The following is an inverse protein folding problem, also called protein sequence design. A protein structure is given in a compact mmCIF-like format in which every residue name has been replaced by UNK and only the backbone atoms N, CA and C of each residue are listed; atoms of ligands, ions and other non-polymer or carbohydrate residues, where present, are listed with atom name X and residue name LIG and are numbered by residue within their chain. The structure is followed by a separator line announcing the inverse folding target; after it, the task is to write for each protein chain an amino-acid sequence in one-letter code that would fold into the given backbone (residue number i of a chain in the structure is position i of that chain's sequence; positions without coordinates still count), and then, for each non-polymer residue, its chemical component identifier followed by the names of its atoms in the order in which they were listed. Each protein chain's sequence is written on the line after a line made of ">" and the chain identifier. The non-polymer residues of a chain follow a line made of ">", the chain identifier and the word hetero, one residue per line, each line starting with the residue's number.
data_IF_392228146716
#
_entry.id   IF_392228146716
#
_cell.length_a   1.000
_cell.length_b   1.000
_cell.length_c   1.000
_cell.angle_alpha   90.00
_cell.angle_beta   90.00
_cell.angle_gamma   90.00
#
_symmetry.space_group_name_H-M   'P 1'
#
loop_
_entity.id
_entity.type
_entity.pdbx_description
1 polymer ?
#
# COMPACT_ATOMS: atom_id res chain seq x y z
N UNK A 1 -6.72 -16.48 16.56
CA UNK A 1 -7.49 -15.51 15.81
C UNK A 1 -6.69 -15.80 14.21
N UNK A 2 -5.34 -15.65 14.12
CA UNK A 2 -5.00 -15.62 12.90
C UNK A 2 -5.22 -16.66 12.10
N UNK A 3 -5.58 -18.15 12.74
CA UNK A 3 -5.68 -19.06 12.17
C UNK A 3 -7.06 -18.94 10.96
N UNK A 4 -8.01 -18.67 12.29
CA UNK A 4 -9.60 -18.40 11.61
C UNK A 4 -9.76 -17.35 10.85
N UNK A 5 -8.70 -16.01 10.58
CA UNK A 5 -8.65 -15.49 9.49
C UNK A 5 -8.20 -16.00 8.20
N UNK A 6 -7.79 -16.68 8.30
CA UNK A 6 -7.13 -17.29 6.47
C UNK A 6 -5.74 -17.04 6.73
N UNK A 7 -5.11 -16.81 8.04
CA UNK A 7 -3.51 -16.81 7.35
C UNK A 7 -2.82 -17.85 7.30
N UNK A 8 -1.84 -17.62 6.08
CA UNK A 8 -1.26 -19.19 5.57
C UNK A 8 0.36 -18.86 6.52
N UNK A 9 0.30 -19.98 7.05
CA UNK A 9 1.61 -20.76 7.89
C UNK A 9 3.07 -20.12 7.27
N UNK A 10 3.36 -20.44 5.87
CA UNK A 10 4.46 -20.80 5.18
C UNK A 10 4.62 -19.37 4.41
N UNK A 11 3.88 -18.33 4.17
CA UNK A 11 3.47 -17.38 3.45
C UNK A 11 3.91 -16.11 4.63
N UNK A 12 5.17 -15.28 3.92
CA UNK A 12 5.02 -14.08 4.48
C UNK A 12 4.32 -12.52 4.11
N UNK A 13 4.10 -11.65 5.05
CA UNK A 13 3.05 -10.85 4.48
C UNK A 13 3.37 -10.05 3.40
N UNK A 14 4.43 -9.44 2.94
CA UNK A 14 4.83 -8.96 2.07
C UNK A 14 6.33 -8.58 2.57
N UNK A 15 6.73 -7.38 1.02
CA UNK A 15 7.94 -7.09 1.13
C UNK A 15 8.09 -6.00 0.41
N UNK A 16 9.19 -5.21 1.02
CA UNK A 16 9.35 -3.52 0.05
C UNK A 16 9.62 -3.78 -1.29
N UNK A 17 9.17 -2.64 -2.25
CA UNK A 17 9.55 -3.11 -3.71
C UNK A 17 10.57 -1.89 -3.96
N UNK A 18 10.59 -1.62 -5.63
CA UNK A 18 10.54 -0.65 -5.85
C UNK A 18 9.75 -0.55 -7.22
N UNK A 19 9.07 0.90 -7.49
CA UNK A 19 8.69 0.84 -8.40
C UNK A 19 9.19 2.00 -9.89
N UNK A 20 8.75 1.13 -11.20
CA UNK A 20 9.36 2.12 -12.40
C UNK A 20 8.66 3.85 -11.79
N UNK A 21 9.86 5.00 -12.60
CA UNK A 21 9.43 6.01 -12.77
C UNK A 21 7.84 5.95 -13.67
N UNK A 22 7.09 6.88 -12.71
CA UNK A 22 5.58 7.11 -13.29
C UNK A 22 5.02 6.12 -13.39
N UNK A 23 5.17 5.08 -12.64
CA UNK A 23 4.29 3.76 -12.44
C UNK A 23 2.91 4.64 -11.51
N UNK A 24 1.93 4.17 -12.18
CA UNK A 24 0.39 4.39 -12.15
C UNK A 24 0.18 3.89 -10.41
N UNK A 25 0.20 5.00 -9.29
CA UNK A 25 0.26 4.58 -7.89
C UNK A 25 -1.62 3.77 -7.99
N UNK A 26 -2.37 4.50 -8.69
CA UNK A 26 -3.68 4.39 -8.35
C UNK A 26 -3.96 2.37 -8.90
N UNK A 27 -3.33 1.59 -9.45
CA UNK A 27 -2.95 0.35 -9.64
C UNK A 27 -2.72 -0.20 -8.43
N UNK A 28 -2.48 0.16 -7.47
CA UNK A 28 -2.17 -0.10 -6.43
C UNK A 28 -3.85 -0.53 -5.60
N UNK A 29 -3.30 -1.26 -4.21
CA UNK A 29 -5.03 -1.96 -3.76
C UNK A 29 -5.47 -3.45 -3.54
N UNK A 30 -6.48 -3.72 -2.33
CA UNK A 30 -6.27 -4.83 -2.05
C UNK A 30 -7.44 -6.00 -2.70
N UNK A 31 -7.92 -5.33 -4.48
CA UNK A 31 -8.77 -5.71 -5.58
C UNK A 31 -7.80 -5.63 -6.69
N UNK A 32 -6.42 -5.33 -6.89
CA UNK A 32 -6.14 -5.51 -8.01
C UNK A 32 -4.33 -6.68 -7.37
N UNK A 33 -5.04 -7.52 -7.70
CA UNK A 33 -3.97 -9.26 -7.10
C UNK A 33 -3.63 -9.21 -8.62
N UNK A 34 -2.22 -9.46 -8.28
CA UNK A 34 -1.86 -10.34 -9.28
C UNK A 34 -0.76 -11.31 -8.94
N UNK A 35 -0.20 -12.47 -9.51
CA UNK A 35 1.28 -13.12 -9.38
C UNK A 35 2.31 -12.00 -9.01
N UNK A 36 3.19 -12.09 -8.19
CA UNK A 36 4.31 -11.84 -8.18
C UNK A 36 5.35 -11.80 -9.17
N UNK A 37 5.46 -12.94 -10.18
CA UNK A 37 6.00 -12.86 -11.50
C UNK A 37 5.58 -11.45 -12.85
N UNK A 38 4.12 -11.32 -12.36
CA UNK A 38 3.21 -10.41 -12.62
C UNK A 38 3.53 -9.02 -12.92
N UNK A 39 3.75 -8.71 -11.18
CA UNK A 39 4.14 -7.12 -10.74
C UNK A 39 5.76 -7.35 -11.09
N UNK A 40 6.74 -8.49 -11.50
CA UNK A 40 8.53 -8.05 -11.90
C UNK A 40 8.03 -7.60 -13.12
N UNK A 41 6.96 -8.43 -14.27
CA UNK A 41 6.89 -8.03 -15.61
C UNK A 41 6.65 -6.52 -15.98
N UNK A 42 6.02 -5.73 -14.57
CA UNK A 42 5.93 -4.68 -14.55
C UNK A 42 6.53 -3.67 -14.16
N UNK A 43 8.01 -4.32 -13.91
CA UNK A 43 8.78 -3.40 -13.48
C UNK A 43 9.39 -3.34 -11.77
N UNK A 44 8.50 -3.64 -11.47
CA UNK A 44 8.25 -3.74 -10.09
C UNK A 44 9.57 -4.96 -9.36
N UNK A 45 10.60 -4.54 -8.57
CA UNK A 45 11.42 -5.48 -8.08
C UNK A 45 11.42 -4.83 -6.30
N UNK A 46 11.86 -6.08 -5.82
CA UNK A 46 12.55 -6.15 -4.32
C UNK A 46 13.70 -4.82 -4.33
N UNK A 47 13.53 -4.39 -3.12
CA UNK A 47 14.51 -3.47 -3.16
C UNK A 47 16.07 -3.93 -2.41
N UNK A 48 15.59 -5.34 -1.33
CA UNK A 48 16.97 -6.10 -0.74
C UNK A 48 16.57 -7.24 -1.76
N UNK A 49 17.60 -8.39 -2.04
CA UNK A 49 17.67 -9.22 -2.10
C UNK A 49 17.32 -10.23 -0.85
N UNK A 50 17.65 -10.12 0.37
CA UNK A 50 17.25 -10.59 1.82
C UNK A 50 16.10 -10.17 2.10
N UNK A 51 15.03 -11.58 1.78
CA UNK A 51 13.88 -11.70 2.92
C UNK A 51 13.70 -12.64 3.96
N UNK A 52 13.05 -12.81 4.96
CA UNK A 52 12.91 -13.69 5.53
C UNK A 52 11.91 -14.85 5.51
N UNK A 53 10.94 -14.69 4.37
CA UNK A 53 10.26 -15.84 3.73
C UNK A 53 10.39 -15.29 1.92
N UNK A 54 10.19 -17.12 2.23
CA UNK A 54 10.52 -17.17 0.55
C UNK A 54 8.83 -17.21 0.08
N UNK A 55 8.61 -16.10 -1.03
CA UNK A 55 7.39 -16.21 -1.96
C UNK A 55 7.65 -16.68 -3.57
N UNK A 56 7.02 -17.93 -3.44
CA UNK A 56 7.07 -18.49 -5.04
C UNK A 56 5.95 -17.46 -5.93
N UNK A 57 7.06 -17.99 -7.17
CA UNK A 57 7.03 -16.31 -7.82
C UNK A 57 4.96 -16.55 -8.36
N UNK A 58 4.57 -17.58 -7.94
CA UNK A 58 2.99 -17.47 -8.59
C UNK A 58 2.37 -17.18 -6.83
N UNK A 59 2.76 -16.92 -6.09
CA UNK A 59 2.32 -16.18 -5.14
C UNK A 59 1.38 -14.69 -5.17
N UNK A 60 -0.10 -14.82 -5.45
CA UNK A 60 -0.78 -14.14 -4.97
C UNK A 60 -0.24 -12.61 -4.45
N UNK A 61 -0.26 -11.59 -5.07
CA UNK A 61 -0.12 -10.07 -4.15
C UNK A 61 -0.66 -8.94 -4.89
N UNK A 62 -0.69 -7.54 -3.62
CA UNK A 62 -1.26 -6.67 -4.38
C UNK A 62 -0.33 -5.53 -3.80
N UNK A 63 0.03 -4.56 -4.85
CA UNK A 63 0.83 -3.96 -4.56
C UNK A 63 0.00 -2.57 -3.56
N UNK A 64 0.91 -2.12 -2.30
CA UNK A 64 0.92 -1.11 -1.55
C UNK A 64 1.17 0.06 -1.61
N UNK A 65 0.33 1.24 -1.32
CA UNK A 65 1.18 2.94 -1.59
C UNK A 65 0.46 3.45 -0.06
N UNK A 66 1.32 3.24 1.00
CA UNK A 66 0.15 3.58 2.51
C UNK A 66 0.22 5.26 2.26
N UNK A 67 1.47 5.75 1.73
CA UNK A 67 1.74 7.34 1.75
C UNK A 67 1.87 7.76 0.28
N UNK A 68 1.35 6.95 -0.45
CA UNK A 68 1.34 7.37 -2.23
C UNK A 68 2.63 7.41 -2.72
N UNK A 69 3.35 8.21 -3.34
CA UNK A 69 4.95 8.47 -4.05
C UNK A 69 5.76 9.46 -3.09
N UNK A 70 4.93 9.34 -1.55
CA UNK A 70 5.60 10.27 -0.31
C UNK A 70 6.43 9.02 0.51
N UNK A 71 6.27 7.69 0.14
CA UNK A 71 6.93 6.54 1.23
C UNK A 71 7.28 5.66 0.41
N UNK A 72 7.82 4.31 1.19
CA UNK A 72 7.71 3.20 0.95
C UNK A 72 6.71 2.39 0.03
N UNK A 73 6.88 1.42 -0.84
CA UNK A 73 5.77 0.72 -1.63
C UNK A 73 6.55 -0.47 -1.21
N UNK A 74 5.45 -1.63 -1.40
CA UNK A 74 5.45 -2.96 -0.78
C UNK A 74 3.97 -3.88 -2.02
N UNK A 75 4.62 -5.18 -2.01
CA UNK A 75 4.15 -6.42 -2.16
C UNK A 75 3.57 -6.94 -0.92
N UNK A 76 2.32 -6.83 -1.26
CA UNK A 76 1.52 -7.42 0.17
C UNK A 76 0.85 -8.69 0.01
N UNK A 77 0.55 -9.60 0.93
CA UNK A 77 0.05 -10.81 0.37
C UNK A 77 -0.73 -11.04 1.08
N UNK A 78 -2.33 -11.52 1.14
CA UNK A 78 -2.86 -12.32 2.15
C UNK A 78 -3.03 -11.59 3.17
N UNK A 79 -1.60 -12.72 4.11
CA UNK A 79 -1.47 -12.46 5.37
C UNK A 79 -1.36 -10.99 5.83
N UNK A 80 -1.28 -9.66 4.82
CA UNK A 80 -1.25 -8.93 5.39
C UNK A 80 -2.26 -8.23 5.73
N UNK A 81 -3.44 -8.84 4.79
CA UNK A 81 -4.84 -8.39 5.12
C UNK A 81 -5.27 -9.28 6.19
N UNK A 82 -5.01 -10.28 6.63
CA UNK A 82 -5.40 -10.84 7.77
C UNK A 82 -4.86 -10.29 9.28
N UNK A 83 -3.71 -9.21 8.75
CA UNK A 83 -3.59 -8.39 9.88
C UNK A 83 -4.16 -7.11 10.27
N UNK A 84 -4.86 -6.41 8.42
CA UNK A 84 -5.71 -5.44 9.03
C UNK A 84 -7.22 -6.07 9.31
N UNK A 85 -7.56 -6.95 9.55
CA UNK A 85 -9.01 -7.37 10.34
C UNK A 85 -8.84 -7.08 11.39
N UNK A 86 -7.68 -7.09 12.19
CA UNK A 86 -7.74 -6.47 13.55
C UNK A 86 -7.99 -4.96 13.88
N UNK A 87 -7.13 -4.76 13.09
CA UNK A 87 -7.04 -2.96 12.90
C UNK A 87 -7.10 -2.77 11.26
N UNK A 88 -7.98 -1.93 10.90
CA UNK A 88 -7.83 -1.37 9.14
C UNK A 88 -6.87 -0.25 9.06
N UNK A 89 -6.05 -0.18 9.81
CA UNK A 89 -5.23 1.20 8.89
C UNK A 89 -3.80 0.12 8.70
N UNK A 90 -3.24 0.77 7.40
CA UNK A 90 -2.03 -0.11 6.70
C UNK A 90 -1.24 0.02 7.52
N UNK A 91 -0.60 1.67 8.20
CA UNK A 91 0.57 1.69 8.93
C UNK A 91 1.01 1.02 9.87
N UNK A 92 -0.87 0.62 10.46
CA UNK A 92 -0.68 -0.35 11.76
C UNK A 92 -0.39 -1.36 11.63
N UNK A 93 -0.54 -2.11 10.88
CA UNK A 93 -0.53 -3.44 9.77
C UNK A 93 1.07 -3.89 9.59
N UNK A 94 1.10 -2.69 8.90
CA UNK A 94 3.18 -2.84 8.77
C UNK A 94 3.81 -2.43 9.92
N UNK A 95 3.52 -1.34 10.77
CA UNK A 95 4.30 -1.70 12.21
C UNK A 95 4.27 -2.96 12.50
N UNK A 96 3.02 -3.92 13.04
CA UNK A 96 3.30 -5.01 13.15
C UNK A 96 3.83 -6.27 12.17
N UNK A 97 4.14 -6.23 11.36
CA UNK A 97 4.39 -6.92 10.61
C UNK A 97 5.94 -7.24 10.53
N UNK A 98 6.08 -6.22 10.39
CA UNK A 98 7.91 -5.20 10.07
C UNK A 98 8.44 -5.64 11.89
N UNK A 99 7.83 -5.69 12.73
CA UNK A 99 8.13 -5.38 14.45
C UNK A 99 8.70 -6.86 14.30
N UNK A 100 7.32 -8.33 14.04
CA UNK A 100 7.43 -9.65 14.03
C UNK A 100 8.67 -9.96 13.51
N UNK A 101 8.95 -9.35 11.52
CA UNK A 101 9.91 -9.51 11.21
C UNK A 101 11.91 -9.18 11.74
N UNK A 102 11.80 -8.47 12.67
CA UNK A 102 12.61 -7.72 13.13
C UNK A 102 12.81 -8.72 14.41
N UNK A 103 11.81 -8.53 15.17
CA UNK A 103 12.18 -9.81 16.20
C UNK A 103 12.38 -11.08 15.31
N UNK A 104 12.25 -12.01 14.93
CA UNK A 104 12.68 -12.87 14.21
C UNK A 104 13.71 -13.12 14.13
N UNK A 105 14.38 -12.47 12.61
CA UNK A 105 15.35 -12.30 11.92
C UNK A 105 16.76 -11.29 12.13
N UNK A 106 15.87 -9.92 12.94
CA UNK A 106 16.70 -8.89 12.86
C UNK A 106 17.31 -8.12 11.90
N UNK A 107 16.36 -8.22 10.78
CA UNK A 107 15.69 -7.52 9.59
C UNK A 107 16.04 -6.19 9.36
N UNK A 108 16.53 -5.54 8.61
CA UNK A 108 17.14 -4.37 8.74
C UNK A 108 15.83 -3.12 8.66
N UNK A 109 15.77 -1.69 8.48
CA UNK A 109 14.52 -1.12 8.58
C UNK A 109 14.53 -1.19 6.99
N UNK A 110 13.34 0.02 6.77
CA UNK A 110 12.91 0.19 5.13
C UNK A 110 13.47 0.92 4.83
N UNK A 111 14.12 0.50 3.18
CA UNK A 111 14.95 1.09 2.66
C UNK A 111 14.61 2.94 1.86
N UNK A 112 13.60 2.55 1.56
CA UNK A 112 12.79 3.92 0.97
C UNK A 112 12.38 4.91 2.57
N UNK A 113 12.39 6.03 2.50
CA UNK A 113 12.60 7.08 3.68
C UNK A 113 11.22 7.56 3.19
N UNK A 114 10.29 7.41 4.13
CA UNK A 114 8.71 8.24 4.54
C UNK A 114 9.12 9.84 4.45
N UNK A 115 8.40 10.50 3.22
CA UNK A 115 9.23 12.05 3.02
C UNK A 115 8.38 12.52 3.33
N UNK A 116 8.16 14.12 4.39
CA UNK A 116 7.43 14.62 4.94
C UNK A 116 6.26 14.99 3.91
N UNK A 117 4.96 15.36 4.27
CA UNK A 117 4.22 15.79 3.23
C UNK A 117 2.93 17.00 4.71
N UNK A 118 2.87 18.20 4.34
CA UNK A 118 2.15 19.01 4.78
C UNK A 118 1.10 17.91 5.61
N UNK A 119 0.83 18.13 6.57
CA UNK A 119 -0.14 18.15 7.99
C UNK A 119 -1.51 17.80 7.14
N UNK A 120 -2.32 16.85 7.10
CA UNK A 120 -3.72 16.34 6.95
C UNK A 120 -4.24 16.25 8.42
N UNK A 121 -5.53 16.72 8.13
CA UNK A 121 -6.34 16.57 9.23
C UNK A 121 -8.19 16.04 8.78
N UNK A 122 -8.65 15.47 9.54
CA UNK A 122 -9.54 14.58 9.27
C UNK A 122 -10.50 15.98 8.31
N UNK A 123 -10.90 16.89 8.71
CA UNK A 123 -11.67 17.76 7.93
C UNK A 123 -11.21 18.52 6.55
N UNK A 124 -9.77 18.09 6.28
CA UNK A 124 -8.99 18.64 4.83
C UNK A 124 -9.36 17.53 4.40
N UNK A 125 -9.18 16.25 4.84
CA UNK A 125 -9.38 14.64 4.30
C UNK A 125 -10.80 14.74 3.62
N UNK A 126 -11.75 14.86 4.41
CA UNK A 126 -12.92 14.79 4.49
C UNK A 126 -13.51 15.40 3.45
N UNK A 127 -13.14 16.84 3.25
CA UNK A 127 -13.10 17.75 2.18
C UNK A 127 -12.94 17.39 0.96
N UNK A 128 -11.70 16.84 0.55
CA UNK A 128 -10.87 16.36 -0.48
C UNK A 128 -11.97 15.05 -1.05
N UNK A 129 -12.43 14.14 -0.22
CA UNK A 129 -13.24 13.25 -0.36
C UNK A 129 -14.56 13.28 -0.70
N UNK A 130 -14.50 14.35 -0.16
CA UNK A 130 -16.38 15.18 -0.86
C UNK A 130 -16.49 15.85 -2.37
N UNK A 131 -15.13 16.44 -2.54
CA UNK A 131 -14.55 16.95 -3.70
C UNK A 131 -14.14 16.13 -4.54
N UNK A 132 -14.02 14.46 -4.49
CA UNK A 132 -13.75 13.36 -5.18
C UNK A 132 -15.14 12.92 -5.66
N UNK A 133 -16.01 12.66 -5.09
CA UNK A 133 -17.09 12.09 -5.35
C UNK A 133 -17.69 12.83 -6.63
N UNK A 134 -17.89 14.33 -5.93
CA UNK A 134 -18.78 15.70 -7.06
C UNK A 134 -18.25 15.08 -8.06
N UNK A 135 -16.77 14.76 -8.22
CA UNK A 135 -16.19 14.78 -9.79
C UNK A 135 -16.61 13.08 -10.40
N UNK A 136 -16.95 12.64 -9.82
CA UNK A 136 -17.58 11.09 -10.10
C UNK A 136 -16.86 9.92 -9.53
N UNK A 137 -15.84 10.08 -8.66
CA UNK A 137 -14.58 9.28 -7.97
C UNK A 137 -15.10 8.50 -7.10
N UNK A 138 -14.77 7.37 -6.70
CA UNK A 138 -15.15 6.09 -5.69
C UNK A 138 -14.31 6.15 -4.75
N UNK A 139 -14.55 6.83 -3.58
CA UNK A 139 -13.48 7.33 -2.63
C UNK A 139 -14.10 5.91 -1.40
N UNK A 140 -14.85 5.35 -1.52
CA UNK A 140 -15.38 4.42 -0.46
C UNK A 140 -15.95 5.08 0.56
N UNK A 141 -15.87 4.73 1.91
CA UNK A 141 -16.11 5.67 3.25
C UNK A 141 -15.54 7.33 3.06
N UNK A 142 -16.49 8.05 3.33
CA UNK A 142 -16.56 9.49 3.13
C UNK A 142 -16.37 10.21 4.65
N UNK A 143 -15.56 9.59 5.37
CA UNK A 143 -15.31 9.46 6.63
C UNK A 143 -13.69 10.60 6.91
N UNK A 144 -12.76 11.12 6.51
CA UNK A 144 -11.71 11.94 6.36
C UNK A 144 -10.75 11.18 6.81
N UNK A 145 -10.42 9.64 6.55
CA UNK A 145 -9.63 8.75 6.44
C UNK A 145 -8.81 8.51 5.22
N UNK A 146 -7.92 8.86 4.79
CA UNK A 146 -6.77 8.35 3.87
C UNK A 146 -7.15 6.58 2.75
N UNK A 147 -7.93 5.85 2.73
CA UNK A 147 -8.27 4.59 2.29
C UNK A 147 -7.01 4.54 0.91
N UNK A 148 -7.50 2.94 0.88
CA UNK A 148 -6.99 2.84 -0.65
C UNK A 148 -7.43 3.34 -1.76
N UNK A 149 -8.97 3.56 -1.74
CA UNK A 149 -10.06 4.19 -2.74
C UNK A 149 -10.16 5.57 -2.84
N UNK A 150 -9.73 6.29 -1.39
CA UNK A 150 -9.49 7.89 -1.36
C UNK A 150 -7.76 8.00 -2.21
N UNK A 151 -7.04 7.09 -1.99
CA UNK A 151 -5.62 7.58 -2.43
C UNK A 151 -5.82 7.04 -4.31
N UNK A 152 -6.11 5.73 -4.66
CA UNK A 152 -6.60 5.68 -5.77
C UNK A 152 -7.61 6.65 -7.43
N UNK A 153 -8.50 7.54 -6.36
CA UNK A 153 -9.65 8.26 -6.52
C UNK A 153 -8.89 9.37 -7.00
N UNK A 154 -7.47 9.78 -5.89
CA UNK A 154 -6.73 11.37 -5.95
C UNK A 154 -5.67 10.74 -6.97
N UNK A 155 -5.28 9.76 -7.55
CA UNK A 155 -4.58 9.72 -8.25
C UNK A 155 -5.45 9.60 -9.89
N UNK A 156 -6.21 9.04 -9.99
CA UNK A 156 -7.29 9.11 -11.40
C UNK A 156 -7.47 10.45 -11.47
N UNK A 157 -7.65 11.52 -10.72
CA UNK A 157 -8.37 12.73 -10.64
C UNK A 157 -6.94 13.56 -10.63
N UNK A 158 -5.45 13.11 -10.14
CA UNK A 158 -4.62 13.78 -10.35
C UNK A 158 -4.22 13.53 -12.32
N UNK A 159 -4.41 12.39 -12.51
CA UNK A 159 -4.11 11.75 -14.03
C UNK A 159 -4.83 12.57 -15.09
N UNK A 160 -6.12 12.72 -14.51
CA UNK A 160 -7.39 13.45 -15.51
C UNK A 160 -6.88 14.96 -15.51
N UNK A 161 -6.54 15.66 -14.71
CA UNK A 161 -6.08 17.06 -14.74
C UNK A 161 -4.54 17.29 -15.36
N UNK A 162 -3.75 16.33 -15.46
CA UNK A 162 -2.58 16.17 -15.99
C UNK A 162 -1.80 16.62 -14.74
N UNK A 163 -1.94 16.66 -13.68
CA UNK A 163 -1.20 16.74 -12.38
C UNK A 163 -0.08 15.85 -12.27
N UNK A 164 1.05 15.83 -11.78
CA UNK A 164 1.94 15.03 -11.19
C UNK A 164 1.18 13.86 -10.03
N UNK A 165 1.24 12.85 -10.58
CA UNK A 165 0.28 11.42 -9.78
C UNK A 165 0.93 11.04 -8.48
N UNK A 166 0.45 11.41 -7.44
CA UNK A 166 1.21 11.08 -6.09
C UNK A 166 0.43 10.11 -5.63
N UNK A 167 -0.90 10.09 -5.31
CA UNK A 167 -2.18 9.39 -5.12
C UNK A 167 -1.87 9.79 -3.58
N UNK A 168 -1.71 10.80 -2.67
CA UNK A 168 -1.26 11.72 -1.48
C UNK A 168 -1.81 12.52 -1.58
N UNK A 169 -2.65 13.48 -1.05
CA UNK A 169 -2.48 14.70 -0.70
C UNK A 169 -1.23 15.40 -0.09
N UNK A 170 -0.72 16.26 -0.87
CA UNK A 170 0.48 17.42 -0.26
C UNK A 170 -0.10 19.04 -0.38
N UNK A 171 -1.30 19.18 0.26
CA UNK A 171 -1.34 20.53 -0.17
C UNK A 171 -2.41 21.07 0.98
#
# INVERSE_FOLDING_TARGET
>A
LFKINGWAKDLGWGYEVKTPKNFRCHLGGPDNIKEITKWHEHGISKVTKETNHAFPSNTAASLLYPKGEYGPKFLVTKNFYVLKKYNNSDFYALYVAHLSDRIATRNKPFQETWKATLATNIDKVYQLQKNLIEHGFNVGAHDGLIGHKTRRSLGLWQEKKNREITCFPNT
#
